data_IF_135333437526
#
_entry.id   IF_135333437526
#
_cell.length_a   1.000
_cell.length_b   1.000
_cell.length_c   1.000
_cell.angle_alpha   90.00
_cell.angle_beta   90.00
_cell.angle_gamma   90.00
#
_symmetry.space_group_name_H-M   'P 1'
#
loop_
_entity.id
_entity.type
_entity.pdbx_description
1 polymer ?
#
# COMPACT_ATOMS: atom_id res chain seq x y z
N UNK A 1 -6.33 -50.53 -20.23
CA UNK A 1 -7.53 -51.27 -19.69
C UNK A 1 -7.08 -50.41 -18.06
N UNK A 2 -8.02 -50.16 -17.20
CA UNK A 2 -7.77 -49.33 -16.26
C UNK A 2 -7.01 -47.92 -16.15
N UNK A 3 -7.79 -47.05 -16.40
CA UNK A 3 -8.36 -46.22 -15.80
C UNK A 3 -8.91 -45.67 -14.29
N UNK A 4 -8.46 -45.16 -13.97
CA UNK A 4 -8.76 -44.25 -12.54
C UNK A 4 -8.65 -42.97 -12.29
N UNK A 5 -10.01 -41.99 -11.70
CA UNK A 5 -10.08 -41.04 -12.41
C UNK A 5 -9.35 -39.96 -11.24
N UNK A 6 -8.84 -38.57 -12.01
CA UNK A 6 -8.17 -37.70 -11.37
C UNK A 6 -9.48 -36.47 -11.83
N UNK A 7 -10.22 -36.19 -10.97
CA UNK A 7 -11.60 -35.20 -10.78
C UNK A 7 -10.60 -33.82 -10.39
N UNK A 8 -10.55 -32.97 -10.79
CA UNK A 8 -10.12 -30.86 -10.38
C UNK A 8 -11.30 -31.55 -10.12
N UNK A 9 -10.97 -30.45 -8.85
CA UNK A 9 -11.77 -29.57 -7.95
C UNK A 9 -12.17 -28.39 -8.33
N UNK A 10 -12.99 -28.20 -9.39
CA UNK A 10 -13.78 -26.96 -10.07
C UNK A 10 -14.48 -26.18 -8.56
N UNK A 11 -14.01 -25.44 -8.15
CA UNK A 11 -14.63 -24.23 -7.14
C UNK A 11 -15.74 -23.75 -7.76
N UNK A 12 -17.19 -24.49 -7.88
CA UNK A 12 -18.33 -24.07 -7.87
C UNK A 12 -18.48 -22.77 -6.61
N UNK A 13 -18.96 -21.56 -7.19
CA UNK A 13 -19.63 -20.50 -6.51
C UNK A 13 -20.81 -20.71 -5.99
N UNK A 14 -21.62 -20.78 -4.71
CA UNK A 14 -22.94 -20.95 -4.15
C UNK A 14 -24.05 -19.79 -4.94
N UNK A 15 -24.41 -20.77 -6.50
CA UNK A 15 -25.97 -19.61 -6.64
C UNK A 15 -26.82 -19.74 -5.12
N UNK A 16 -26.61 -18.42 -4.80
CA UNK A 16 -27.76 -17.86 -4.00
C UNK A 16 -27.53 -16.68 -3.44
N UNK A 17 -28.08 -15.78 -4.92
CA UNK A 17 -28.40 -14.46 -4.39
C UNK A 17 -29.25 -13.68 -5.20
N UNK A 18 -29.86 -14.72 -5.63
CA UNK A 18 -31.35 -14.01 -6.63
C UNK A 18 -32.21 -14.14 -5.15
N UNK A 19 -32.72 -13.18 -4.57
CA UNK A 19 -34.11 -12.68 -4.44
C UNK A 19 -33.75 -11.62 -3.63
N UNK A 20 -33.90 -10.53 -4.50
CA UNK A 20 -34.33 -9.23 -4.03
C UNK A 20 -35.50 -8.83 -3.04
N UNK A 21 -35.66 -8.39 -2.10
CA UNK A 21 -37.29 -8.45 -1.94
C UNK A 21 -37.93 -6.83 -2.84
N UNK A 22 -38.41 -7.30 -3.64
CA UNK A 22 -39.19 -6.07 -4.27
C UNK A 22 -40.21 -5.68 -3.03
N UNK A 23 -40.06 -4.48 -2.39
CA UNK A 23 -41.31 -3.73 -1.86
C UNK A 23 -41.52 -3.26 -2.85
N UNK A 24 -42.52 -3.44 -2.78
CA UNK A 24 -44.26 -3.19 -3.69
C UNK A 24 -44.23 -1.64 -3.33
N UNK A 25 -44.07 -0.37 -3.76
CA UNK A 25 -44.00 0.93 -3.33
C UNK A 25 -45.87 0.92 -3.94
N UNK A 26 -46.49 0.89 -2.94
CA UNK A 26 -47.83 1.28 -3.22
C UNK A 26 -48.32 3.06 -2.26
N UNK A 27 -48.45 4.05 -3.44
CA UNK A 27 -48.57 5.05 -2.98
C UNK A 27 -47.41 6.32 -3.58
N UNK A 28 -47.39 6.72 -4.62
CA UNK A 28 -46.53 7.79 -4.45
C UNK A 28 -47.56 9.01 -4.81
N UNK A 29 -47.22 9.82 -3.30
CA UNK A 29 -47.90 11.00 -3.47
C UNK A 29 -46.99 11.88 -3.87
N UNK A 30 -47.65 12.44 -5.57
CA UNK A 30 -46.93 13.42 -5.99
C UNK A 30 -46.96 14.66 -5.61
N UNK A 31 -45.83 15.35 -4.87
CA UNK A 31 -46.34 16.45 -4.24
C UNK A 31 -45.54 17.40 -5.89
N UNK A 32 -46.50 17.94 -6.58
CA UNK A 32 -46.32 18.86 -7.41
C UNK A 32 -45.35 20.34 -7.07
N UNK A 33 -43.97 20.47 -6.96
CA UNK A 33 -43.63 21.32 -7.05
C UNK A 33 -44.10 22.94 -7.51
N UNK A 34 -44.35 23.89 -6.73
CA UNK A 34 -44.15 25.10 -7.47
C UNK A 34 -43.58 25.64 -8.49
N UNK A 35 -43.65 26.24 -9.66
CA UNK A 35 -43.58 26.49 -10.76
C UNK A 35 -42.41 26.85 -11.18
N UNK A 36 -41.10 26.98 -11.78
CA UNK A 36 -40.18 27.60 -11.96
C UNK A 36 -39.95 29.13 -11.97
N UNK A 37 -41.20 29.52 -11.66
CA UNK A 37 -41.24 31.08 -11.60
C UNK A 37 -41.42 31.60 -10.21
N UNK A 38 -41.39 30.85 -9.32
CA UNK A 38 -40.71 31.55 -7.84
C UNK A 38 -39.30 31.14 -7.23
N UNK A 39 -38.47 30.64 -7.84
CA UNK A 39 -37.11 30.50 -8.01
C UNK A 39 -36.25 31.99 -8.55
N UNK A 40 -36.45 32.83 -9.40
CA UNK A 40 -36.16 33.88 -9.89
C UNK A 40 -36.22 35.16 -8.91
N UNK A 41 -37.13 35.37 -8.09
CA UNK A 41 -36.85 36.92 -7.11
C UNK A 41 -35.64 36.36 -6.00
N UNK A 42 -35.89 35.36 -5.55
CA UNK A 42 -34.45 34.23 -4.97
C UNK A 42 -33.20 34.71 -4.87
N UNK A 43 -32.95 34.46 -6.26
CA UNK A 43 -31.73 34.30 -6.89
C UNK A 43 -30.57 35.70 -6.74
N UNK A 44 -31.73 36.93 -6.98
CA UNK A 44 -31.36 37.90 -7.20
C UNK A 44 -30.36 39.18 -6.11
N UNK A 45 -30.65 38.93 -4.65
CA UNK A 45 -30.27 38.64 -3.66
C UNK A 45 -28.64 38.64 -3.31
N UNK A 46 -27.38 39.44 -3.98
CA UNK A 46 -26.27 38.90 -3.36
C UNK A 46 -26.23 39.25 -2.19
N UNK A 47 -26.49 39.37 -1.04
CA UNK A 47 -26.05 39.64 0.10
C UNK A 47 -25.92 38.53 1.11
N UNK A 48 -26.89 37.37 0.84
CA UNK A 48 -26.93 36.27 1.15
C UNK A 48 -26.33 34.86 0.59
N UNK A 49 -25.16 34.78 0.82
CA UNK A 49 -24.34 33.73 0.31
C UNK A 49 -24.54 32.78 0.78
N UNK A 50 -24.76 31.94 1.94
CA UNK A 50 -25.36 31.24 3.01
C UNK A 50 -26.36 30.20 2.14
N UNK A 51 -27.47 30.77 1.44
CA UNK A 51 -28.48 30.37 1.27
C UNK A 51 -28.16 29.45 -0.05
N UNK A 52 -27.09 29.23 -0.81
CA UNK A 52 -26.52 28.35 -2.10
C UNK A 52 -26.09 27.12 -0.62
N UNK A 53 -25.41 27.30 0.44
CA UNK A 53 -25.21 25.68 1.32
C UNK A 53 -26.47 25.24 2.00
N UNK A 54 -27.37 26.24 2.10
CA UNK A 54 -28.64 25.87 2.75
C UNK A 54 -29.67 24.97 2.24
N UNK A 55 -29.40 25.46 0.69
CA UNK A 55 -30.87 24.71 -0.25
C UNK A 55 -30.22 23.58 -0.57
N UNK A 56 -28.99 23.16 -0.40
CA UNK A 56 -28.39 22.23 -1.03
C UNK A 56 -28.38 20.73 0.21
N UNK A 57 -29.03 20.66 1.28
CA UNK A 57 -29.42 20.35 2.29
C UNK A 57 -30.51 19.15 2.00
N UNK A 58 -31.65 20.58 1.72
CA UNK A 58 -33.20 19.93 1.17
C UNK A 58 -33.14 19.28 -0.09
N UNK A 59 -32.14 19.46 -0.98
CA UNK A 59 -31.88 18.59 -2.33
C UNK A 59 -31.55 17.23 -1.87
N UNK A 60 -30.80 16.62 -0.78
CA UNK A 60 -30.52 15.70 -0.32
C UNK A 60 -31.54 14.96 0.46
N UNK A 61 -32.48 15.35 1.34
CA UNK A 61 -33.31 15.32 2.30
C UNK A 61 -34.74 15.06 1.39
N UNK A 62 -34.75 15.43 0.31
CA UNK A 62 -36.41 15.47 -0.72
C UNK A 62 -36.27 13.83 -0.83
N UNK A 63 -35.17 13.72 -1.81
CA UNK A 63 -35.25 12.15 -2.10
C UNK A 63 -35.16 11.07 -1.03
N UNK A 64 -34.70 11.14 0.20
CA UNK A 64 -34.67 9.89 1.12
C UNK A 64 -36.78 9.75 1.59
N UNK A 65 -37.01 11.15 1.68
CA UNK A 65 -38.54 11.23 2.25
C UNK A 65 -39.22 10.71 1.26
N UNK A 66 -39.15 10.83 -0.08
CA UNK A 66 -39.67 10.27 -1.19
C UNK A 66 -39.59 8.96 -0.99
N UNK A 67 -38.52 8.10 -0.85
CA UNK A 67 -38.45 6.79 -0.55
C UNK A 67 -39.02 5.95 0.65
N UNK A 68 -39.43 7.35 1.29
CA UNK A 68 -40.25 6.53 2.57
C UNK A 68 -39.41 5.85 3.70
N UNK A 69 -38.32 6.71 3.91
CA UNK A 69 -37.56 6.74 5.37
C UNK A 69 -37.72 7.46 6.12
N UNK A 70 -38.28 6.90 7.60
CA UNK A 70 -38.88 7.32 8.80
C UNK A 70 -37.51 7.99 9.66
N UNK A 71 -37.69 9.56 9.43
CA UNK A 71 -36.76 10.12 9.96
C UNK A 71 -36.77 10.17 11.76
N UNK A 72 -35.58 10.41 12.54
CA UNK A 72 -36.02 10.59 13.97
C UNK A 72 -37.03 11.30 14.27
N UNK A 73 -37.76 11.30 15.32
CA UNK A 73 -38.93 12.05 16.29
C UNK A 73 -38.35 13.63 16.33
N UNK A 74 -37.26 14.12 16.99
CA UNK A 74 -36.33 14.86 16.76
C UNK A 74 -36.84 15.77 16.04
N UNK A 75 -36.63 15.67 14.66
CA UNK A 75 -36.73 16.17 13.75
C UNK A 75 -37.70 16.27 12.66
N UNK A 76 -38.83 15.52 13.03
CA UNK A 76 -40.37 15.69 12.47
C UNK A 76 -40.85 17.14 12.86
N UNK A 77 -40.96 17.51 13.88
CA UNK A 77 -41.24 19.16 14.06
C UNK A 77 -40.74 20.40 13.53
N UNK A 78 -39.70 20.13 13.42
CA UNK A 78 -38.89 21.28 12.49
C UNK A 78 -39.01 20.95 10.93
N UNK A 79 -39.73 19.74 10.17
CA UNK A 79 -39.39 19.41 8.85
C UNK A 79 -40.77 19.74 8.84
N UNK A 80 -42.07 19.64 9.72
CA UNK A 80 -43.90 20.19 9.14
C UNK A 80 -43.63 21.30 8.98
N UNK A 81 -42.91 22.46 9.89
CA UNK A 81 -42.74 23.70 9.99
C UNK A 81 -41.66 24.07 9.00
N UNK A 82 -41.13 23.53 7.90
CA UNK A 82 -40.38 24.23 7.16
C UNK A 82 -41.50 23.64 5.90
N UNK A 83 -42.28 22.72 5.84
CA UNK A 83 -43.23 22.54 4.86
C UNK A 83 -44.30 23.23 4.90
N UNK A 84 -44.72 23.64 6.19
CA UNK A 84 -45.69 24.97 6.09
C UNK A 84 -45.46 25.88 5.75
N UNK A 85 -44.34 26.35 6.15
CA UNK A 85 -43.99 28.10 5.52
C UNK A 85 -43.65 28.18 4.40
N UNK A 86 -43.20 26.77 3.74
CA UNK A 86 -42.96 26.73 2.26
C UNK A 86 -44.14 26.61 1.13
N UNK A 87 -45.62 26.33 2.28
CA UNK A 87 -46.46 25.79 1.38
C UNK A 87 -47.29 27.74 1.25
N UNK A 88 -46.77 27.96 2.42
CA UNK A 88 -47.64 30.02 2.88
C UNK A 88 -46.50 30.76 2.02
N UNK A 89 -45.40 30.37 1.70
CA UNK A 89 -44.61 31.50 0.63
C UNK A 89 -45.52 31.65 -0.86
N UNK A 90 -46.53 31.08 -1.46
CA UNK A 90 -47.39 31.08 -2.05
C UNK A 90 -48.53 31.90 -1.80
N UNK A 91 -48.41 32.53 -0.93
CA UNK A 91 -49.61 33.57 -0.39
C UNK A 91 -49.11 34.31 0.10
N UNK A 92 -47.65 34.84 -0.02
CA UNK A 92 -47.36 36.06 0.34
C UNK A 92 -46.82 36.02 1.70
N UNK A 93 -46.22 35.02 2.34
CA UNK A 93 -45.77 34.98 3.50
C UNK A 93 -43.58 35.70 3.94
N UNK A 94 -43.68 36.03 5.08
CA UNK A 94 -42.29 36.42 5.48
C UNK A 94 -41.50 35.20 5.76
N UNK A 95 -40.23 35.95 4.82
CA UNK A 95 -39.27 35.20 4.62
C UNK A 95 -38.67 34.59 6.04
N UNK A 96 -38.60 35.41 6.62
CA UNK A 96 -37.78 35.64 7.88
C UNK A 96 -38.55 34.08 8.67
N UNK A 97 -39.72 33.56 8.19
CA UNK A 97 -40.15 32.19 9.36
C UNK A 97 -39.45 31.42 8.81
N UNK A 98 -38.86 31.44 7.43
CA UNK A 98 -38.47 30.40 6.73
C UNK A 98 -37.13 30.39 7.29
N UNK A 99 -36.70 31.49 7.55
CA UNK A 99 -34.92 31.69 7.70
C UNK A 99 -34.99 30.84 9.23
N UNK A 100 -35.84 31.01 10.40
CA UNK A 100 -35.65 30.99 11.73
C UNK A 100 -36.15 29.05 11.46
N UNK A 101 -36.95 28.43 10.80
CA UNK A 101 -37.38 27.41 10.69
C UNK A 101 -36.42 26.75 9.91
N UNK A 102 -35.16 27.38 9.06
CA UNK A 102 -34.15 26.74 8.12
C UNK A 102 -32.86 26.61 9.10
N UNK A 103 -32.66 27.29 10.34
CA UNK A 103 -31.41 27.76 11.30
C UNK A 103 -32.32 26.78 12.53
N UNK A 104 -33.60 26.55 12.50
CA UNK A 104 -33.78 25.09 13.34
C UNK A 104 -33.41 23.81 12.93
N UNK A 105 -33.91 23.64 11.56
CA UNK A 105 -33.17 22.64 11.23
C UNK A 105 -31.79 22.25 11.18
N UNK A 106 -30.97 23.04 10.97
CA UNK A 106 -29.41 23.22 10.35
C UNK A 106 -28.94 22.68 12.18
N UNK A 107 -29.34 23.78 12.68
CA UNK A 107 -28.54 23.36 14.04
C UNK A 107 -29.43 21.82 14.70
N UNK A 108 -30.12 21.33 14.28
CA UNK A 108 -30.57 20.06 14.80
C UNK A 108 -29.61 18.99 13.65
N UNK A 109 -29.64 19.17 12.62
CA UNK A 109 -28.88 18.65 11.03
C UNK A 109 -27.09 18.96 11.54
N UNK A 110 -26.86 19.50 13.04
CA UNK A 110 -25.28 19.04 12.79
C UNK A 110 -25.33 17.53 12.55
N UNK A 111 -24.57 17.78 11.29
CA UNK A 111 -24.65 16.18 10.66
C UNK A 111 -24.62 14.89 11.32
N UNK A 112 -25.89 13.93 11.53
CA UNK A 112 -25.18 13.50 12.48
C UNK A 112 -24.33 12.52 12.03
N UNK A 113 -24.11 11.09 12.96
CA UNK A 113 -22.77 10.91 12.43
C UNK A 113 -23.17 9.36 11.37
N UNK A 114 -24.44 9.45 11.05
CA UNK A 114 -25.14 8.09 10.39
C UNK A 114 -25.29 8.91 8.84
N UNK A 115 -25.55 9.98 8.80
CA UNK A 115 -24.91 11.04 7.78
C UNK A 115 -23.83 11.07 7.41
N UNK A 116 -22.68 11.40 7.66
CA UNK A 116 -21.09 10.98 7.37
C UNK A 116 -20.49 9.98 7.26
N UNK A 117 -21.29 9.10 7.49
CA UNK A 117 -21.38 7.37 7.53
C UNK A 117 -21.85 6.77 6.19
N UNK A 118 -22.62 7.73 5.38
CA UNK A 118 -23.43 7.39 4.24
C UNK A 118 -22.37 8.41 3.42
N UNK A 119 -22.13 9.34 4.03
CA UNK A 119 -21.34 10.31 2.78
C UNK A 119 -20.00 10.29 2.36
N UNK A 120 -19.05 9.87 3.10
CA UNK A 120 -17.34 9.31 3.46
C UNK A 120 -17.50 8.14 4.54
N UNK A 121 -17.71 7.13 3.72
CA UNK A 121 -17.46 5.99 4.65
C UNK A 121 -16.08 5.78 5.16
N UNK A 122 -15.51 6.07 4.01
CA UNK A 122 -13.87 6.02 4.31
C UNK A 122 -13.28 7.09 5.64
N UNK A 123 -14.10 8.11 5.73
CA UNK A 123 -13.52 9.63 6.35
C UNK A 123 -14.35 9.33 7.83
N UNK A 124 -15.35 8.10 7.79
CA UNK A 124 -15.41 7.97 9.26
C UNK A 124 -14.74 6.80 10.16
N UNK A 125 -14.29 5.95 9.68
CA UNK A 125 -13.64 4.85 10.33
C UNK A 125 -12.08 5.14 10.19
N UNK A 126 -11.49 5.34 11.55
CA UNK A 126 -10.10 5.80 11.72
C UNK A 126 -9.40 5.30 10.64
N UNK A 127 -9.38 3.71 10.94
CA UNK A 127 -8.30 3.00 9.78
C UNK A 127 -8.52 3.08 8.59
N UNK A 128 -9.65 3.18 8.34
CA UNK A 128 -9.63 3.74 6.73
C UNK A 128 -9.30 5.10 6.32
N UNK A 129 -9.54 5.86 7.17
CA UNK A 129 -9.21 7.44 6.88
C UNK A 129 -7.58 7.59 7.21
N UNK A 130 -6.89 6.73 7.97
CA UNK A 130 -5.42 6.64 8.06
C UNK A 130 -4.64 6.28 6.95
N UNK A 131 -5.34 4.81 6.40
CA UNK A 131 -4.87 4.23 4.92
C UNK A 131 -5.19 4.88 4.22
N UNK A 132 -6.50 5.79 3.81
CA UNK A 132 -6.37 6.99 2.66
C UNK A 132 -5.19 7.69 2.75
N UNK A 133 -4.82 8.03 4.06
CA UNK A 133 -4.28 9.54 4.18
C UNK A 133 -2.47 8.83 3.69
N UNK A 134 -2.06 7.91 4.04
CA UNK A 134 -0.65 7.04 3.61
C UNK A 134 -0.55 6.93 2.27
N UNK A 135 -2.09 6.09 1.82
CA UNK A 135 -1.71 5.60 -0.61
C UNK A 135 -1.72 6.86 -0.99
N UNK A 136 -2.13 8.06 -0.62
CA UNK A 136 -2.81 9.42 -0.90
C UNK A 136 -1.52 9.98 -1.49
N UNK A 137 -0.42 9.79 -0.53
CA UNK A 137 0.77 10.52 -0.54
C UNK A 137 1.49 9.39 -1.63
N UNK A 138 2.32 9.86 -2.59
CA UNK A 138 3.13 9.03 -3.12
C UNK A 138 5.01 8.91 -2.62
N UNK A 139 5.04 7.82 -2.61
CA UNK A 139 5.88 6.88 -1.96
C UNK A 139 6.79 6.34 -2.47
N UNK A 140 7.22 6.14 -3.65
CA UNK A 140 7.76 5.25 -4.68
C UNK A 140 9.46 4.94 -4.15
N UNK A 141 9.95 4.28 -3.70
CA UNK A 141 11.63 4.36 -3.11
C UNK A 141 12.20 4.88 -4.00
N UNK A 142 13.07 6.19 -3.00
CA UNK A 142 13.56 7.28 -3.35
C UNK A 142 12.66 8.63 -2.92
N UNK A 143 11.31 8.47 -2.70
CA UNK A 143 10.52 9.63 -2.48
C UNK A 143 9.49 9.55 -1.09
N UNK A 144 9.61 8.72 -0.23
CA UNK A 144 9.24 9.09 1.20
C UNK A 144 8.87 9.94 1.72
N UNK A 145 9.89 11.23 1.57
CA UNK A 145 9.74 12.30 2.56
C UNK A 145 8.86 12.61 3.10
N UNK A 146 8.24 12.49 1.67
CA UNK A 146 6.26 13.33 2.15
C UNK A 146 5.65 12.87 3.19
N UNK A 147 5.58 11.26 2.90
CA UNK A 147 5.12 9.75 3.80
C UNK A 147 5.30 9.98 5.13
N UNK A 148 6.51 9.92 4.92
CA UNK A 148 7.09 9.97 6.49
C UNK A 148 6.79 11.16 7.31
N UNK A 149 7.44 12.45 6.99
CA UNK A 149 6.60 13.78 7.20
C UNK A 149 5.16 13.83 7.77
N UNK A 150 4.15 13.56 7.15
CA UNK A 150 2.95 13.63 7.28
C UNK A 150 3.03 12.33 8.56
N UNK A 151 3.03 11.32 8.49
CA UNK A 151 2.95 9.73 9.30
C UNK A 151 3.49 10.75 10.77
N UNK A 152 4.52 11.57 10.83
CA UNK A 152 5.86 11.77 12.10
C UNK A 152 4.30 12.76 12.91
N UNK A 153 4.13 14.00 12.06
CA UNK A 153 2.92 14.82 12.70
C UNK A 153 1.91 14.28 13.14
N UNK A 154 1.34 12.78 12.13
CA UNK A 154 0.18 12.72 12.52
C UNK A 154 0.74 11.38 14.11
N UNK A 155 1.50 10.60 14.47
CA UNK A 155 1.87 9.70 15.47
C UNK A 155 2.02 10.92 16.34
N UNK A 156 2.97 12.13 16.47
CA UNK A 156 2.92 13.05 17.40
C UNK A 156 1.51 13.75 18.61
N UNK A 157 0.62 13.88 17.22
CA UNK A 157 -0.61 14.23 17.70
C UNK A 157 -1.28 13.33 18.23
N UNK A 158 -1.37 12.03 18.11
CA UNK A 158 -1.42 10.90 18.87
C UNK A 158 -0.61 10.97 20.34
N UNK A 159 0.10 11.52 20.04
CA UNK A 159 0.84 11.36 21.97
C UNK A 159 1.58 10.33 21.56
N UNK A 160 2.65 9.98 20.53
CA UNK A 160 3.67 9.29 21.02
C UNK A 160 5.00 10.00 20.38
N UNK A 161 5.65 9.75 21.32
CA UNK A 161 7.21 10.53 21.28
C UNK A 161 8.09 9.63 19.78
N UNK A 162 8.50 10.76 18.70
CA UNK A 162 8.83 10.17 17.27
C UNK A 162 10.37 10.44 17.00
N UNK A 163 11.04 10.27 16.24
CA UNK A 163 12.21 10.25 15.76
C UNK A 163 12.14 9.84 14.54
N UNK A 164 13.10 10.67 13.77
CA UNK A 164 13.16 10.08 12.24
C UNK A 164 15.10 9.92 12.46
N UNK A 165 14.55 8.84 11.98
CA UNK A 165 16.57 7.68 12.07
C UNK A 165 16.77 7.85 10.23
N UNK A 166 17.86 8.90 10.16
CA UNK A 166 18.20 8.70 8.62
C UNK A 166 18.77 7.15 8.29
N UNK A 167 18.40 6.90 6.83
CA UNK A 167 18.91 5.82 6.11
C UNK A 167 20.63 6.44 5.19
N UNK A 168 21.38 6.10 5.64
CA UNK A 168 22.17 6.86 4.97
C UNK A 168 23.18 5.92 3.89
N UNK A 169 22.49 5.53 2.59
CA UNK A 169 22.95 5.21 1.03
C UNK A 169 22.53 6.23 0.11
N UNK A 170 22.01 7.40 0.08
CA UNK A 170 21.84 8.47 -1.08
C UNK A 170 21.81 9.91 -0.25
N UNK A 171 22.53 10.54 0.00
CA UNK A 171 22.15 12.21 0.17
C UNK A 171 21.04 12.69 -0.66
N UNK A 172 19.94 12.89 -0.73
CA UNK A 172 18.89 14.03 -1.86
C UNK A 172 20.14 14.84 -1.78
N UNK A 173 19.47 14.83 -3.41
CA UNK A 173 20.20 16.21 -4.17
C UNK A 173 20.27 17.20 -3.22
N UNK A 174 20.87 18.20 -2.53
CA UNK A 174 20.63 19.68 -2.36
C UNK A 174 19.76 20.50 -2.90
N UNK A 175 18.40 20.34 -1.91
CA UNK A 175 17.46 21.33 -2.54
C UNK A 175 18.27 22.59 -2.33
N UNK A 176 18.96 23.34 -3.49
CA UNK A 176 19.51 24.78 -3.09
C UNK A 176 18.15 25.32 -3.21
N UNK A 177 17.65 25.79 -2.56
CA UNK A 177 16.51 26.76 -2.08
C UNK A 177 16.99 27.87 -1.02
N UNK A 178 17.00 29.14 -1.81
CA UNK A 178 17.62 30.39 -1.48
C UNK A 178 16.71 30.21 0.69
N UNK A 179 18.06 29.83 1.32
CA UNK A 179 18.09 30.03 2.92
C UNK A 179 17.40 29.00 3.67
N UNK A 180 18.41 27.73 3.47
CA UNK A 180 18.79 26.91 4.05
C UNK A 180 19.88 25.52 3.78
N UNK A 181 20.96 25.37 4.29
CA UNK A 181 21.19 23.89 3.93
C UNK A 181 20.97 22.94 5.15
N UNK A 182 19.74 22.83 4.50
CA UNK A 182 18.94 21.40 5.02
C UNK A 182 19.42 20.18 4.05
N UNK A 183 20.49 19.17 4.44
CA UNK A 183 20.15 18.23 3.84
C UNK A 183 19.35 17.30 4.61
N UNK A 184 18.54 17.44 3.55
CA UNK A 184 17.49 16.51 4.12
C UNK A 184 17.58 14.63 3.71
N UNK A 185 18.17 13.83 4.46
CA UNK A 185 18.34 12.54 4.49
C UNK A 185 16.68 11.88 4.17
N UNK A 186 16.93 10.62 3.74
CA UNK A 186 15.74 9.73 3.75
C UNK A 186 15.87 9.03 5.13
N UNK A 187 14.19 8.60 5.54
CA UNK A 187 14.28 8.23 7.11
C UNK A 187 12.98 7.07 7.32
N UNK A 188 13.66 6.96 8.48
CA UNK A 188 12.88 5.98 9.05
C UNK A 188 11.69 6.30 10.18
N UNK A 189 10.66 6.41 10.27
CA UNK A 189 9.64 6.68 11.14
C UNK A 189 10.02 5.90 12.43
N UNK A 190 10.46 6.11 13.70
CA UNK A 190 10.73 5.47 14.54
C UNK A 190 9.57 6.29 15.73
N UNK A 191 8.29 5.27 16.39
CA UNK A 191 7.59 6.18 17.30
C UNK A 191 7.43 4.95 18.74
N UNK A 192 7.41 5.63 19.47
CA UNK A 192 7.54 4.78 20.87
C UNK A 192 6.50 5.34 22.01
N UNK A 193 6.18 5.08 23.08
CA UNK A 193 5.49 5.41 24.34
C UNK A 193 7.04 5.88 25.58
N UNK A 194 6.49 7.12 26.18
CA UNK A 194 7.29 7.64 27.12
C UNK A 194 8.40 8.54 26.28
N UNK A 195 9.45 7.96 27.37
CA UNK A 195 11.16 8.46 26.67
C UNK A 195 12.08 7.24 26.50
N UNK A 196 11.87 6.12 26.83
CA UNK A 196 12.35 5.13 26.32
C UNK A 196 12.24 4.11 25.20
N UNK A 197 12.79 4.71 24.29
CA UNK A 197 13.23 4.04 23.39
C UNK A 197 13.20 2.14 23.12
N UNK A 198 13.54 1.46 24.42
CA UNK A 198 13.77 -0.22 24.26
C UNK A 198 12.24 -0.12 24.80
N UNK A 199 11.92 -1.27 24.31
CA UNK A 199 10.60 -1.99 24.33
C UNK A 199 10.36 -3.29 24.09
N UNK A 200 9.84 -4.54 24.65
CA UNK A 200 9.70 -5.55 24.38
C UNK A 200 9.14 -6.26 22.73
N UNK A 201 8.20 -5.25 22.41
CA UNK A 201 7.69 -6.01 20.76
C UNK A 201 8.27 -4.24 20.11
N UNK A 202 8.67 -4.94 18.79
CA UNK A 202 8.74 -4.24 17.94
C UNK A 202 7.71 -4.35 16.84
N UNK A 203 6.81 -3.42 16.20
CA UNK A 203 5.91 -3.68 15.13
C UNK A 203 6.71 -2.57 13.68
N UNK A 204 6.86 -3.55 12.37
CA UNK A 204 7.15 -2.48 11.45
C UNK A 204 6.76 -3.24 9.94
N UNK A 205 7.03 -2.57 9.49
CA UNK A 205 6.26 -2.59 7.70
C UNK A 205 7.05 -1.30 6.85
N UNK A 206 6.95 -1.25 5.57
CA UNK A 206 7.60 -0.53 4.93
C UNK A 206 6.59 0.43 4.39
N UNK A 207 7.18 1.94 4.37
CA UNK A 207 6.20 2.78 3.54
C UNK A 207 6.52 3.09 1.84
N UNK A 208 8.12 2.78 1.40
CA UNK A 208 8.11 2.73 0.26
C UNK A 208 6.96 1.84 -0.75
N UNK A 209 7.11 2.11 -2.01
CA UNK A 209 6.60 1.42 -2.91
C UNK A 209 6.83 1.21 -4.23
N UNK A 210 6.79 -0.04 -4.90
CA UNK A 210 7.17 0.12 -6.30
C UNK A 210 6.40 1.48 -7.26
N UNK A 211 7.15 1.57 -8.27
CA UNK A 211 6.41 2.42 -9.42
C UNK A 211 5.55 1.57 -10.35
N UNK A 212 4.51 2.38 -10.89
CA UNK A 212 4.03 4.12 -10.54
C UNK A 212 3.36 3.99 -9.43
N UNK A 213 3.45 5.49 -9.34
CA UNK A 213 2.32 5.62 -8.32
C UNK A 213 0.65 5.26 -8.86
N UNK A 214 -0.45 5.03 -8.33
CA UNK A 214 -1.76 4.66 -8.50
C UNK A 214 -2.40 5.35 -6.95
N UNK A 215 -3.15 6.01 -7.78
CA UNK A 215 -4.38 7.13 -6.58
C UNK A 215 -5.23 6.05 -5.87
N UNK A 216 -5.41 6.72 -4.47
CA UNK A 216 -6.86 5.80 -4.10
C UNK A 216 -7.92 6.58 -4.56
N UNK A 217 -8.28 5.02 -4.74
CA UNK A 217 -9.71 4.90 -5.36
C UNK A 217 -10.34 3.92 -4.32
N UNK A 218 -12.30 3.86 -4.38
CA UNK A 218 -12.73 3.21 -3.81
C UNK A 218 -13.78 2.73 -5.05
N UNK A 219 -13.51 1.03 -4.80
CA UNK A 219 -14.97 0.63 -5.61
C UNK A 219 -15.61 0.19 -5.30
N UNK A 220 -17.16 -0.38 -4.89
CA UNK A 220 -17.31 -0.96 -3.97
C UNK A 220 -16.55 -1.15 -3.13
N UNK A 221 -16.55 -2.34 -2.38
CA UNK A 221 -16.11 -2.72 -1.39
C UNK A 221 -14.85 -2.78 -1.54
N UNK A 222 -13.85 -2.71 -2.39
CA UNK A 222 -12.79 -2.48 -2.71
C UNK A 222 -11.83 -1.21 -2.86
N UNK A 223 -10.48 -1.40 -2.77
CA UNK A 223 -9.98 -0.18 -2.33
C UNK A 223 -8.75 -0.01 -3.33
N UNK A 224 -8.18 0.16 -3.80
CA UNK A 224 -7.19 0.93 -4.83
C UNK A 224 -6.48 1.92 -5.05
N UNK A 225 -4.80 1.40 -4.96
CA UNK A 225 -3.96 2.81 -4.81
C UNK A 225 -2.46 1.92 -4.37
N UNK A 226 -1.35 2.28 -4.96
CA UNK A 226 -0.54 1.75 -5.29
C UNK A 226 -0.09 1.92 -3.34
N UNK A 227 0.29 0.81 -2.69
CA UNK A 227 0.32 0.76 -1.28
C UNK A 227 -0.29 0.07 -0.15
N UNK A 228 -1.45 0.26 -1.61
CA UNK A 228 -2.72 0.13 -0.50
C UNK A 228 -3.14 -1.55 -0.40
N UNK A 229 -2.61 -2.66 -0.35
CA UNK A 229 -2.24 -3.68 0.29
C UNK A 229 -0.67 -3.56 0.94
N UNK A 230 0.56 -3.26 0.11
CA UNK A 230 2.13 -3.68 -0.13
C UNK A 230 2.41 -2.50 -0.05
N UNK A 231 2.91 -1.54 1.30
CA UNK A 231 2.56 -2.42 2.37
C UNK A 231 1.54 -1.31 3.68
N UNK A 232 0.93 -0.59 3.22
CA UNK A 232 0.15 0.81 4.03
C UNK A 232 -0.92 0.09 4.50
N UNK A 233 -1.50 -0.68 3.81
CA UNK A 233 -2.86 -1.72 4.44
C UNK A 233 -2.10 -2.00 5.66
N UNK A 234 -1.13 -2.69 6.47
CA UNK A 234 -1.04 -3.24 7.25
C UNK A 234 -0.13 -2.25 8.21
N UNK A 235 0.79 -0.99 7.50
CA UNK A 235 1.19 0.05 8.16
C UNK A 235 -0.22 0.33 8.90
N UNK A 236 -0.86 0.71 8.59
CA UNK A 236 -2.51 1.39 8.97
C UNK A 236 -3.35 0.85 9.98
N UNK A 237 -3.06 -0.62 9.89
CA UNK A 237 -3.72 -1.82 10.89
C UNK A 237 -2.79 -1.24 12.47
N UNK A 238 -1.37 -1.94 12.05
CA UNK A 238 -0.51 -1.83 12.93
C UNK A 238 -0.53 -0.62 13.96
N UNK A 239 -0.46 0.52 13.38
CA UNK A 239 -1.01 2.34 14.33
C UNK A 239 -1.87 2.06 14.47
N UNK A 240 -3.22 1.70 14.26
CA UNK A 240 -4.39 1.51 15.12
C UNK A 240 -4.32 0.51 16.27
N UNK A 241 -4.07 -0.49 15.75
CA UNK A 241 -4.21 -1.57 16.80
C UNK A 241 -3.25 -1.01 17.97
N UNK A 242 -2.63 -0.81 18.03
CA UNK A 242 -1.10 -0.04 19.03
C UNK A 242 -1.92 1.44 19.57
N UNK A 243 -2.31 2.45 18.86
CA UNK A 243 -3.51 3.26 19.52
C UNK A 243 -4.94 2.68 20.27
N UNK A 244 -5.39 1.81 19.66
CA UNK A 244 -6.70 0.98 20.53
C UNK A 244 -6.12 0.48 21.52
N UNK A 245 -4.86 0.04 22.10
CA UNK A 245 -4.57 -0.84 22.71
C UNK A 245 -4.34 0.24 23.86
N UNK A 246 -3.72 1.07 23.47
CA UNK A 246 -2.86 2.21 24.71
C UNK A 246 -4.34 3.39 25.02
N UNK A 247 -5.02 3.36 24.47
CA UNK A 247 -6.41 4.51 24.65
C UNK A 247 -7.36 3.18 25.79
N UNK A 248 -6.88 1.92 25.64
CA UNK A 248 -7.62 1.21 26.82
C UNK A 248 -7.14 0.65 27.81
N UNK A 249 -6.22 1.53 28.25
CA UNK A 249 -4.84 1.12 28.75
C UNK A 249 -3.98 -0.26 28.98
N UNK A 250 -4.09 -1.19 27.61
CA UNK A 250 -3.22 -2.05 28.04
C UNK A 250 -1.89 -2.52 27.86
N UNK A 251 -1.54 -1.66 26.86
CA UNK A 251 0.15 -1.56 27.24
C UNK A 251 0.52 0.37 27.51
N UNK A 252 1.60 0.42 27.58
CA UNK A 252 2.72 1.34 28.43
C UNK A 252 3.42 1.30 27.79
N UNK A 253 4.53 2.49 28.16
CA UNK A 253 6.09 2.77 27.86
C UNK A 253 6.82 1.50 28.19
N UNK A 254 7.90 1.19 27.14
CA UNK A 254 8.10 -0.10 27.40
C UNK A 254 7.99 -1.75 26.45
N UNK A 255 6.30 -1.50 26.41
CA UNK A 255 5.82 -2.59 25.80
C UNK A 255 5.91 -2.68 24.52
N UNK A 256 5.75 -1.55 23.60
CA UNK A 256 5.70 -1.97 22.07
C UNK A 256 6.19 0.00 21.31
N UNK A 257 7.19 -0.16 20.04
CA UNK A 257 7.49 0.30 19.24
C UNK A 257 7.01 -0.13 18.05
N UNK A 258 6.48 1.10 17.26
CA UNK A 258 6.38 1.40 15.57
C UNK A 258 7.87 1.81 15.14
N UNK A 259 8.25 1.03 13.99
CA UNK A 259 9.57 1.26 12.99
C UNK A 259 8.70 1.12 11.60
N UNK A 260 8.65 2.39 11.33
CA UNK A 260 8.05 2.11 9.38
C UNK A 260 9.72 2.32 8.81
N UNK A 261 9.62 1.39 8.12
CA UNK A 261 11.16 1.42 7.15
C UNK A 261 10.82 2.16 5.44
N UNK A 262 12.16 2.79 5.15
CA UNK A 262 12.05 3.01 3.82
C UNK A 262 13.08 2.11 2.71
N UNK A 263 12.69 2.07 1.48
CA UNK A 263 13.66 1.53 0.81
C UNK A 263 13.31 0.25 1.26
N UNK A 264 13.06 -0.59 2.02
CA UNK A 264 12.19 -2.23 1.54
C UNK A 264 12.66 -2.50 -0.03
N UNK A 265 11.67 -2.21 -0.70
CA UNK A 265 12.05 -2.13 -1.98
C UNK A 265 12.88 -2.55 -3.06
N UNK A 266 13.17 -2.96 -3.95
CA UNK A 266 14.18 -2.52 -4.87
C UNK A 266 13.64 -1.52 -5.74
N UNK A 267 14.92 -0.63 -5.70
CA UNK A 267 15.15 0.58 -6.59
C UNK A 267 14.78 -0.21 -8.50
N UNK A 268 14.30 0.94 -9.04
CA UNK A 268 13.89 0.48 -10.59
C UNK A 268 15.29 -0.31 -11.02
N UNK A 269 14.79 -1.87 -10.81
CA UNK A 269 14.57 -3.21 -11.39
C UNK A 269 15.70 -3.28 -13.14
N UNK A 270 15.26 -2.30 -13.58
CA UNK A 270 15.78 -1.83 -14.91
C UNK A 270 16.82 -1.14 -15.32
N UNK A 271 17.76 -0.21 -14.15
CA UNK A 271 18.12 1.05 -14.35
C UNK A 271 19.31 0.52 -13.43
N UNK A 272 19.23 0.17 -12.56
CA UNK A 272 20.05 0.08 -11.14
C UNK A 272 20.58 -1.56 -10.99
N UNK A 273 21.27 -2.32 -11.35
CA UNK A 273 21.35 -3.47 -10.78
C UNK A 273 22.21 -3.87 -9.59
N UNK A 274 22.70 -3.07 -8.88
CA UNK A 274 23.34 -2.69 -7.53
C UNK A 274 22.56 -2.68 -6.36
N UNK A 275 21.18 -2.43 -6.86
CA UNK A 275 20.51 -1.72 -5.12
C UNK A 275 19.83 -3.36 -5.13
N UNK A 276 20.40 -3.26 -3.95
CA UNK A 276 19.64 -4.65 -2.90
C UNK A 276 18.57 -3.91 -1.56
N UNK A 277 17.32 -3.60 -2.31
CA UNK A 277 16.40 -3.40 -0.72
C UNK A 277 16.57 -3.49 0.43
N UNK A 278 15.98 -2.79 1.34
CA UNK A 278 16.17 -2.89 2.49
C UNK A 278 16.91 -1.85 3.32
N UNK A 279 17.11 -1.21 2.70
CA UNK A 279 17.83 0.17 3.08
C UNK A 279 17.78 0.30 4.51
N UNK A 280 16.23 0.57 4.84
CA UNK A 280 16.27 1.34 5.86
C UNK A 280 16.25 0.37 7.40
N UNK A 281 16.06 -0.87 7.07
CA UNK A 281 16.33 -2.12 7.99
C UNK A 281 17.48 -2.20 8.45
N UNK A 282 18.60 -2.06 7.54
CA UNK A 282 20.15 -2.13 7.52
C UNK A 282 20.43 -1.20 8.36
N UNK A 283 20.02 0.28 8.34
CA UNK A 283 20.26 1.15 9.19
C UNK A 283 19.53 1.21 10.63
N UNK A 284 18.99 0.88 10.69
CA UNK A 284 17.68 0.41 11.80
C UNK A 284 18.72 -0.14 13.01
N UNK A 285 19.60 -1.26 12.52
CA UNK A 285 20.36 -2.17 12.99
C UNK A 285 21.47 -1.19 13.79
N UNK A 286 21.60 0.11 13.42
CA UNK A 286 22.51 0.48 14.22
C UNK A 286 21.89 1.57 15.21
N UNK A 287 20.68 1.40 15.28
CA UNK A 287 20.24 2.28 16.60
C UNK A 287 20.73 1.28 17.66
N UNK A 288 21.55 0.02 17.49
CA UNK A 288 21.26 -0.94 19.06
C UNK A 288 20.27 -1.13 19.75
N UNK A 289 19.48 -0.91 19.40
CA UNK A 289 17.86 -1.22 19.66
C UNK A 289 17.57 -3.36 19.88
N UNK A 290 16.69 -3.91 20.99
CA UNK A 290 16.80 -4.88 21.22
C UNK A 290 15.19 -5.22 21.30
N UNK A 291 14.97 -6.51 21.30
CA UNK A 291 13.01 -6.70 21.30
C UNK A 291 13.58 -8.05 21.65
N UNK A 292 12.21 -8.38 22.27
CA UNK A 292 11.87 -10.27 22.44
C UNK A 292 11.19 -10.38 21.45
N UNK A 293 10.26 -9.99 20.45
CA UNK A 293 9.84 -9.93 19.76
C UNK A 293 9.21 -8.91 18.08
N UNK A 294 9.28 -9.39 17.11
CA UNK A 294 9.03 -8.39 16.12
C UNK A 294 8.26 -8.71 15.09
N UNK A 295 6.77 -8.07 14.45
CA UNK A 295 5.87 -8.25 14.17
C UNK A 295 5.81 -7.25 12.66
N UNK A 296 6.06 -8.23 11.42
CA UNK A 296 6.61 -7.56 9.96
C UNK A 296 4.89 -7.83 9.73
N UNK A 297 4.43 -6.61 9.10
CA UNK A 297 3.28 -6.54 8.47
C UNK A 297 3.61 -6.09 6.90
N UNK A 298 3.34 -7.72 6.40
CA UNK A 298 3.36 -7.76 5.03
C UNK A 298 1.96 -8.31 4.34
N UNK A 299 1.95 -8.48 3.33
CA UNK A 299 0.95 -9.10 2.27
C UNK A 299 1.02 -10.46 2.48
N UNK A 300 0.78 -11.38 3.71
CA UNK A 300 0.53 -13.11 4.26
C UNK A 300 -0.30 -13.43 3.55
N UNK A 301 -1.31 -12.88 3.20
CA UNK A 301 -3.00 -13.01 3.25
C UNK A 301 -3.51 -13.60 4.59
N UNK A 302 -3.09 -12.81 5.48
CA UNK A 302 -3.49 -12.66 6.81
C UNK A 302 -3.26 -14.30 7.14
N UNK A 303 -1.99 -14.80 6.93
CA UNK A 303 -1.20 -15.80 7.11
C UNK A 303 -0.11 -15.70 8.22
N UNK A 304 0.04 -16.45 8.92
CA UNK A 304 1.43 -16.10 10.00
C UNK A 304 2.49 -16.98 9.22
N UNK A 305 3.44 -15.90 8.97
CA UNK A 305 4.68 -16.14 8.54
C UNK A 305 5.90 -16.13 9.27
N UNK A 306 6.64 -17.11 9.50
CA UNK A 306 7.62 -17.30 10.43
C UNK A 306 8.82 -16.97 10.35
N UNK A 307 8.87 -16.76 8.58
CA UNK A 307 10.15 -17.13 8.00
C UNK A 307 9.57 -16.96 6.67
N UNK A 308 11.01 -16.43 6.06
CA UNK A 308 11.03 -16.63 4.45
C UNK A 308 12.30 -16.93 3.94
N UNK A 309 12.52 -17.07 2.34
CA UNK A 309 13.57 -17.65 1.87
C UNK A 309 14.56 -16.12 1.67
N UNK A 310 16.28 -16.25 1.67
CA UNK A 310 16.97 -15.33 1.27
C UNK A 310 16.87 -15.46 -0.25
N UNK A 311 17.99 -14.55 -0.87
CA UNK A 311 18.10 -14.29 -2.16
C UNK A 311 19.35 -14.57 -2.78
N UNK A 312 20.06 -15.37 -3.27
CA UNK A 312 21.59 -14.94 -3.65
C UNK A 312 20.97 -14.43 -4.97
N UNK A 313 21.32 -13.67 -6.14
CA UNK A 313 21.49 -13.16 -7.67
C UNK A 313 22.58 -13.44 -7.99
N UNK A 314 22.96 -14.26 -9.11
CA UNK A 314 24.29 -14.17 -9.38
C UNK A 314 24.19 -13.91 -11.61
N UNK A 315 25.29 -13.64 -12.10
CA UNK A 315 25.88 -13.54 -13.19
C UNK A 315 26.96 -14.30 -13.18
N UNK A 316 27.09 -15.30 -14.90
CA UNK A 316 27.89 -16.06 -14.84
C UNK A 316 28.39 -15.22 -16.18
N UNK A 317 29.59 -15.24 -16.56
CA UNK A 317 29.48 -15.04 -18.18
C UNK A 317 31.03 -15.72 -18.46
N UNK A 318 30.91 -15.65 -19.79
CA UNK A 318 32.12 -16.43 -20.72
C UNK A 318 32.66 -15.19 -21.32
N UNK A 319 33.97 -14.89 -21.62
CA UNK A 319 34.76 -15.07 -22.36
C UNK A 319 35.31 -15.98 -23.50
N UNK A 320 34.88 -15.48 -24.77
CA UNK A 320 35.82 -16.45 -26.07
C UNK A 320 36.79 -15.83 -27.05
N UNK A 321 36.58 -16.07 -28.28
CA UNK A 321 37.03 -15.62 -29.57
C UNK A 321 36.77 -15.75 -30.39
N UNK A 322 35.95 -14.47 -31.12
CA UNK A 322 34.83 -14.46 -32.15
C UNK A 322 36.32 -15.26 -33.68
N UNK A 323 35.51 -16.58 -34.01
CA UNK A 323 36.07 -16.54 -35.54
C UNK A 323 34.87 -16.96 -36.66
N UNK A 324 35.24 -17.20 -37.39
CA UNK A 324 34.02 -17.95 -38.80
C UNK A 324 34.10 -18.95 -38.28
N UNK A 325 32.76 -19.87 -38.06
CA UNK A 325 32.39 -20.88 -37.40
C UNK A 325 33.03 -22.63 -38.72
N UNK A 326 33.33 -22.00 -39.78
CA UNK A 326 34.39 -23.29 -40.43
C UNK A 326 35.44 -23.10 -40.10
N UNK A 327 36.46 -22.19 -39.66
CA UNK A 327 37.55 -22.28 -38.66
C UNK A 327 37.27 -22.03 -37.42
N UNK A 328 36.87 -22.81 -36.49
CA UNK A 328 36.80 -22.83 -35.26
C UNK A 328 37.98 -22.57 -34.15
N UNK A 329 38.99 -23.66 -35.04
CA UNK A 329 40.51 -23.93 -34.43
C UNK A 329 41.03 -21.87 -34.22
N UNK A 330 40.74 -21.08 -35.06
CA UNK A 330 40.81 -19.47 -34.71
C UNK A 330 40.19 -18.90 -33.51
N UNK A 331 39.63 -19.90 -33.48
CA UNK A 331 38.53 -19.13 -31.76
C UNK A 331 38.40 -19.77 -30.76
N UNK A 332 37.15 -19.24 -29.89
CA UNK A 332 37.14 -20.19 -28.56
C UNK A 332 35.86 -19.95 -28.49
N UNK A 333 35.04 -20.59 -28.12
CA UNK A 333 33.36 -20.67 -28.04
C UNK A 333 33.07 -20.49 -27.02
N UNK A 334 32.57 -19.34 -26.66
CA UNK A 334 31.72 -18.73 -25.58
C UNK A 334 30.59 -19.70 -24.77
N UNK A 335 30.35 -19.94 -25.59
CA UNK A 335 28.77 -20.91 -25.28
C UNK A 335 29.30 -22.16 -24.82
N UNK A 336 30.34 -22.80 -25.17
CA UNK A 336 31.05 -24.12 -24.98
C UNK A 336 31.34 -24.06 -23.45
N UNK A 337 32.04 -22.76 -23.41
CA UNK A 337 32.85 -22.71 -22.23
C UNK A 337 32.01 -22.61 -20.67
N UNK A 338 30.73 -21.27 -20.92
CA UNK A 338 29.54 -21.75 -19.87
C UNK A 338 28.92 -22.96 -19.63
N UNK A 339 28.51 -23.63 -20.43
CA UNK A 339 27.77 -24.49 -20.24
C UNK A 339 27.90 -25.54 -19.07
N UNK A 340 29.38 -26.09 -18.96
CA UNK A 340 29.71 -26.81 -17.91
C UNK A 340 29.56 -26.55 -16.24
N UNK A 341 30.04 -24.94 -16.38
CA UNK A 341 30.04 -24.19 -15.08
C UNK A 341 28.15 -24.27 -14.61
N UNK A 342 27.22 -23.67 -15.92
CA UNK A 342 25.74 -24.16 -15.64
C UNK A 342 25.34 -25.37 -14.94
N UNK A 343 25.92 -26.24 -15.64
CA UNK A 343 26.08 -27.89 -15.24
C UNK A 343 26.04 -28.20 -14.11
N UNK A 344 27.59 -27.35 -13.27
CA UNK A 344 27.79 -27.91 -12.24
C UNK A 344 26.78 -26.91 -11.32
N UNK A 345 26.30 -25.60 -11.43
CA UNK A 345 25.34 -25.03 -10.67
C UNK A 345 24.15 -25.74 -10.83
N UNK A 346 23.12 -26.58 -11.72
CA UNK A 346 22.40 -26.49 -11.23
C UNK A 346 22.22 -28.14 -10.83
N UNK A 347 23.27 -28.76 -11.02
CA UNK A 347 23.63 -30.13 -10.03
C UNK A 347 24.27 -29.49 -8.38
N UNK A 348 24.21 -28.61 -8.11
CA UNK A 348 24.65 -28.38 -7.34
C UNK A 348 23.87 -28.17 -5.49
N UNK A 349 24.01 -29.42 -4.98
CA UNK A 349 23.55 -29.67 -3.35
C UNK A 349 23.31 -28.60 -2.86
N UNK A 350 22.77 -27.50 -2.34
CA UNK A 350 22.46 -26.57 -1.72
C UNK A 350 21.28 -26.25 -0.37
N UNK A 351 22.23 -26.08 0.52
CA UNK A 351 21.76 -26.04 1.55
C UNK A 351 20.12 -25.96 2.04
N UNK A 352 19.14 -26.47 2.85
CA UNK A 352 17.95 -26.96 3.40
C UNK A 352 17.82 -26.86 4.94
N UNK A 353 16.35 -25.96 5.08
CA UNK A 353 15.98 -25.96 6.59
C UNK A 353 14.95 -26.81 7.27
N UNK A 354 14.72 -26.97 8.03
CA UNK A 354 13.27 -28.14 8.59
C UNK A 354 11.78 -27.03 8.39
N UNK A 355 12.32 -25.72 8.54
CA UNK A 355 10.97 -24.68 8.66
C UNK A 355 10.88 -24.46 6.82
N UNK A 356 11.26 -24.21 6.39
CA UNK A 356 11.62 -23.37 4.67
C UNK A 356 11.78 -24.45 3.62
N UNK A 357 12.16 -25.61 3.89
CA UNK A 357 12.54 -26.43 2.83
C UNK A 357 14.00 -26.41 2.10
N UNK A 358 13.94 -26.92 1.17
CA UNK A 358 15.32 -26.96 0.16
C UNK A 358 15.59 -25.38 -0.09
N UNK A 359 16.53 -25.24 -0.07
CA UNK A 359 17.03 -23.40 -1.35
C UNK A 359 16.82 -24.47 -3.11
N UNK A 360 16.63 -23.67 -3.64
CA UNK A 360 16.60 -23.91 -4.96
C UNK A 360 17.06 -22.42 -6.06
N UNK A 361 17.68 -23.19 -6.62
CA UNK A 361 18.20 -22.91 -7.95
C UNK A 361 17.50 -22.08 -9.01
N UNK A 362 17.63 -21.39 -9.63
CA UNK A 362 16.82 -20.85 -10.98
C UNK A 362 17.69 -20.17 -11.79
N UNK A 363 17.80 -20.97 -13.19
CA UNK A 363 19.16 -20.19 -13.82
C UNK A 363 18.01 -19.60 -15.32
N UNK A 364 17.60 -18.26 -15.00
CA UNK A 364 16.43 -17.64 -15.26
C UNK A 364 16.95 -17.20 -17.10
N UNK A 365 17.76 -16.97 -17.20
CA UNK A 365 18.14 -16.47 -18.69
C UNK A 365 19.55 -16.95 -18.87
N UNK A 366 19.84 -16.93 -19.98
CA UNK A 366 21.06 -17.44 -20.86
C UNK A 366 21.34 -16.70 -22.52
N UNK A 367 22.38 -16.11 -22.77
CA UNK A 367 22.57 -15.47 -23.55
C UNK A 367 23.93 -15.64 -24.30
N UNK A 368 24.07 -15.93 -25.64
CA UNK A 368 25.47 -16.24 -26.10
C UNK A 368 25.23 -16.24 -27.66
N UNK A 369 26.72 -15.42 -28.28
CA UNK A 369 26.83 -15.53 -30.04
C UNK A 369 25.94 -14.42 -30.45
N UNK A 370 26.23 -14.02 -31.82
CA UNK A 370 25.55 -12.96 -32.54
C UNK A 370 24.86 -13.89 -33.71
N UNK A 371 25.37 -14.95 -34.57
CA UNK A 371 24.54 -15.19 -35.99
C UNK A 371 25.25 -16.90 -35.68
N UNK A 372 24.71 -18.01 -36.06
CA UNK A 372 25.04 -19.45 -36.57
C UNK A 372 26.18 -19.69 -37.08
N UNK A 373 26.71 -18.84 -38.04
CA UNK A 373 28.25 -19.39 -38.43
C UNK A 373 29.28 -18.68 -37.87
N UNK A 374 28.85 -17.86 -36.55
CA UNK A 374 30.09 -16.89 -35.93
C UNK A 374 30.47 -17.96 -34.18
N UNK A 375 31.46 -18.02 -34.37
CA UNK A 375 32.05 -18.68 -33.22
C UNK A 375 32.10 -17.59 -31.90
N UNK A 376 31.05 -17.65 -31.07
CA UNK A 376 30.59 -16.82 -30.30
C UNK A 376 31.44 -16.20 -29.71
N UNK A 377 32.01 -15.27 -29.11
CA UNK A 377 33.19 -14.12 -28.21
C UNK A 377 32.37 -14.10 -27.05
N UNK A 378 31.70 -14.28 -26.92
CA UNK A 378 30.56 -13.96 -25.37
C UNK A 378 29.25 -14.78 -25.38
N UNK A 379 29.42 -15.42 -24.16
CA UNK A 379 28.08 -16.32 -22.79
C UNK A 379 27.62 -15.41 -21.72
N UNK A 380 26.27 -15.54 -21.18
CA UNK A 380 26.13 -15.06 -20.27
C UNK A 380 25.14 -15.32 -19.79
N UNK A 381 25.15 -15.73 -18.13
CA UNK A 381 23.64 -16.55 -17.41
C UNK A 381 23.47 -15.65 -16.91
N UNK A 382 22.14 -15.46 -16.16
CA UNK A 382 21.44 -14.88 -14.87
C UNK A 382 20.70 -15.54 -14.18
N UNK A 383 20.82 -15.82 -12.76
CA UNK A 383 20.12 -16.75 -12.05
C UNK A 383 20.29 -16.57 -10.69
N UNK A 384 19.08 -16.94 -10.07
CA UNK A 384 19.01 -16.67 -8.50
C UNK A 384 19.35 -17.55 -7.58
N UNK A 385 19.45 -18.37 -6.14
CA UNK A 385 19.42 -19.06 -5.56
C UNK A 385 18.55 -18.26 -4.29
N UNK A 386 17.06 -18.85 -4.04
CA UNK A 386 16.42 -19.06 -3.18
C UNK A 386 17.07 -19.55 -1.87
N UNK A 387 17.31 -19.34 -0.62
CA UNK A 387 17.99 -19.43 0.48
C UNK A 387 17.57 -20.21 1.46
N UNK A 388 17.01 -21.28 1.74
CA UNK A 388 16.41 -21.71 2.97
C UNK A 388 17.17 -21.84 4.44
N UNK A 389 18.81 -21.92 4.31
CA UNK A 389 19.39 -22.33 4.97
C UNK A 389 20.84 -21.54 4.80
N UNK A 390 21.58 -21.65 5.73
CA UNK A 390 23.21 -20.56 6.21
C UNK A 390 22.90 -19.13 5.41
N UNK A 391 24.27 -18.80 5.84
CA UNK A 391 23.90 -17.29 5.45
C UNK A 391 24.44 -17.24 3.50
N UNK A 392 24.39 -15.89 3.23
CA UNK A 392 24.00 -15.91 1.80
C UNK A 392 25.86 -15.91 1.45
N UNK A 393 26.18 -15.68 2.04
CA UNK A 393 28.29 -16.15 1.41
C UNK A 393 28.11 -17.53 1.73
N UNK A 394 27.74 -18.05 2.73
CA UNK A 394 28.16 -19.17 2.40
C UNK A 394 27.51 -20.24 1.21
N UNK A 395 26.26 -19.70 0.55
CA UNK A 395 25.82 -20.14 -1.03
C UNK A 395 26.54 -19.47 -1.78
N UNK A 396 27.26 -18.46 -1.85
CA UNK A 396 28.14 -17.69 -2.83
C UNK A 396 28.96 -18.60 -2.95
N UNK A 397 30.00 -18.73 -2.05
CA UNK A 397 31.37 -19.75 -1.92
C UNK A 397 31.21 -20.66 -1.93
N UNK A 398 29.80 -21.44 -1.83
CA UNK A 398 29.70 -22.90 -2.27
C UNK A 398 29.38 -23.05 -3.75
N UNK A 399 28.48 -21.67 -4.50
CA UNK A 399 28.62 -21.44 -6.24
C UNK A 399 29.49 -21.32 -6.75
N UNK A 400 30.70 -20.45 -6.57
CA UNK A 400 32.19 -20.02 -6.78
C UNK A 400 33.30 -21.27 -6.77
N UNK A 401 32.66 -21.91 -5.37
CA UNK A 401 33.57 -23.58 -5.67
C UNK A 401 32.92 -24.51 -6.37
N UNK A 402 31.85 -24.56 -7.24
CA UNK A 402 31.07 -25.48 -7.97
C UNK A 402 31.33 -24.80 -9.41
N UNK A 403 31.58 -23.77 -9.80
CA UNK A 403 31.88 -23.15 -10.83
C UNK A 403 34.02 -22.81 -11.03
N UNK A 404 34.24 -23.03 -10.07
CA UNK A 404 36.11 -22.95 -9.94
C UNK A 404 36.13 -24.49 -10.45
N UNK A 405 35.28 -25.22 -9.36
CA UNK A 405 35.82 -26.98 -9.64
C UNK A 405 35.93 -27.38 -11.05
N UNK A 406 34.88 -26.71 -12.07
CA UNK A 406 35.18 -27.10 -13.84
C UNK A 406 36.45 -27.05 -13.66
N UNK A 407 37.24 -26.17 -14.10
CA UNK A 407 38.75 -25.90 -14.74
C UNK A 407 38.76 -25.10 -15.62
N UNK A 408 37.66 -24.24 -15.82
CA UNK A 408 37.28 -23.89 -17.19
C UNK A 408 38.23 -22.33 -17.19
N UNK A 409 38.83 -22.04 -17.99
CA UNK A 409 39.47 -20.72 -17.78
C UNK A 409 38.52 -19.66 -18.94
N UNK A 410 38.43 -18.11 -18.44
CA UNK A 410 37.23 -17.21 -18.84
C UNK A 410 36.01 -17.19 -18.33
N UNK A 411 35.92 -17.69 -17.20
CA UNK A 411 34.47 -17.83 -16.26
C UNK A 411 34.62 -16.19 -15.33
N UNK A 412 33.91 -15.50 -15.28
CA UNK A 412 33.92 -14.46 -14.33
C UNK A 412 32.38 -14.39 -14.18
#
# INVERSE_FOLDING_TARGET
TSSQDSSSPSVQLPKQLEQEPTAKVKGALFLELPSPRLALPLLKDKSRCNMKLRLSVVTLLLPLLARGFELPASLQGPLDSLKHNLESLRDGANLDSLYSSFDALQQKLEMPAFVKQWTDPIGVSPILSLHRSLVSIESISGNENAVGNWLLDYLRKQGFTVEKQCVSMEKMPVVKEKQKNTVECRFNVLAYMGESRRTRTLITSHLDVVPPYLPYKVHGHEIYGRGSVDAKGSVASQIRAVEELREAGEISEGDVALLFVVGEEKKDANRDRHLVGGDGMREANGLGLSWETVIFGEPTELKLASGHKGIVEFTLSAQGRASHSGYPELGINANSLILPALLALDKLDLPSSESLGKSTLNIGRIEGGVAGNVVPAFAKARGSVRVAAKTPDYVKDLMIKAVDGVGVEGLT
#
